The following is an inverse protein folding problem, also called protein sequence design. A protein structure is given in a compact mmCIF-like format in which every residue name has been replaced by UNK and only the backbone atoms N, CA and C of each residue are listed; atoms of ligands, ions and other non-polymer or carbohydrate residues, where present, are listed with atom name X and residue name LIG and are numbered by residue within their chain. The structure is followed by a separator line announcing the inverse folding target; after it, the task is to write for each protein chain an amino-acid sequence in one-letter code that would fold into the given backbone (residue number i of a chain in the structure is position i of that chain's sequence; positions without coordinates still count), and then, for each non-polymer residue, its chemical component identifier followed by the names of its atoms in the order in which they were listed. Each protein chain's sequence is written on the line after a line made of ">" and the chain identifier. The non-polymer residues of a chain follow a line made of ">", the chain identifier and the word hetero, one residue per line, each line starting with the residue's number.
data_IF_862502717723
#
_entry.id   IF_862502717723
#
_cell.length_a   1.000
_cell.length_b   1.000
_cell.length_c   1.000
_cell.angle_alpha   90.00
_cell.angle_beta   90.00
_cell.angle_gamma   90.00
#
_symmetry.space_group_name_H-M   'P 1'
#
loop_
_entity.id
_entity.type
_entity.pdbx_description
1 polymer ?
#
# COMPACT_ATOMS: atom_id res chain seq x y z
N UNK A 1 26.71 -8.72 13.50
CA UNK A 1 25.76 -7.33 12.81
C UNK A 1 25.17 -8.37 11.34
N UNK A 2 23.70 -7.96 11.48
CA UNK A 2 22.82 -8.38 10.27
C UNK A 2 22.93 -7.60 9.16
N UNK A 3 23.05 -8.38 8.23
CA UNK A 3 23.20 -7.58 6.77
C UNK A 3 22.94 -9.00 5.62
N UNK A 4 22.09 -8.18 4.69
CA UNK A 4 21.29 -8.79 3.71
C UNK A 4 19.92 -9.74 4.33
N UNK A 5 19.37 -10.03 3.45
CA UNK A 5 18.14 -10.61 3.84
C UNK A 5 18.36 -11.49 5.34
N UNK A 6 17.13 -11.51 6.26
CA UNK A 6 16.87 -11.80 7.26
C UNK A 6 15.40 -11.95 7.94
N UNK A 7 15.55 -12.57 8.60
CA UNK A 7 14.23 -12.32 9.97
C UNK A 7 14.59 -12.26 11.46
N UNK A 8 13.54 -11.00 12.02
CA UNK A 8 13.67 -10.64 13.26
C UNK A 8 12.31 -10.65 13.91
N UNK A 9 11.95 -11.60 15.23
CA UNK A 9 10.89 -11.55 15.60
C UNK A 9 11.25 -11.18 17.16
N UNK A 10 10.44 -10.33 17.40
CA UNK A 10 10.85 -9.38 18.67
C UNK A 10 9.70 -10.44 20.14
N UNK A 11 9.84 -10.27 21.23
CA UNK A 11 9.35 -11.42 22.54
C UNK A 11 7.88 -10.70 22.83
N UNK A 12 7.53 -9.34 22.13
CA UNK A 12 6.34 -8.22 22.31
C UNK A 12 5.33 -8.28 21.28
N UNK A 13 6.05 -9.42 19.82
CA UNK A 13 4.86 -10.36 19.09
C UNK A 13 5.28 -9.59 17.92
N UNK A 14 5.76 -8.23 17.49
CA UNK A 14 6.52 -7.50 16.81
C UNK A 14 7.16 -8.83 15.77
N UNK A 15 7.15 -8.48 14.69
CA UNK A 15 8.36 -9.02 13.63
C UNK A 15 9.00 -7.74 12.62
N UNK A 16 10.21 -7.97 11.80
CA UNK A 16 10.55 -7.78 10.37
C UNK A 16 10.80 -9.10 9.52
N UNK A 17 10.50 -8.91 8.27
CA UNK A 17 11.52 -10.00 7.21
C UNK A 17 11.78 -8.79 6.45
N UNK A 18 12.85 -8.73 5.88
CA UNK A 18 13.66 -7.86 4.59
C UNK A 18 14.94 -7.97 4.67
N UNK A 19 15.52 -6.81 4.19
CA UNK A 19 16.76 -6.65 4.20
C UNK A 19 17.70 -6.19 5.54
N UNK A 20 18.72 -6.12 5.61
CA UNK A 20 19.26 -5.89 7.01
C UNK A 20 20.19 -4.60 6.30
N UNK A 21 20.77 -3.59 7.19
CA UNK A 21 22.29 -2.66 7.06
C UNK A 21 22.48 -2.59 8.29
N UNK A 22 23.61 -2.89 8.80
CA UNK A 22 24.49 -2.41 10.28
C UNK A 22 23.43 -2.77 11.24
N UNK A 23 22.22 -3.92 10.92
CA UNK A 23 21.59 -4.09 12.57
C UNK A 23 21.02 -3.59 12.50
N UNK A 24 20.12 -2.63 11.18
CA UNK A 24 19.01 -1.60 11.05
C UNK A 24 18.23 -2.45 9.86
N UNK A 25 16.56 -2.42 9.67
CA UNK A 25 15.98 -2.89 8.71
C UNK A 25 16.47 -1.82 7.34
N UNK A 26 16.47 -1.81 6.42
CA UNK A 26 16.54 -1.31 4.59
C UNK A 26 16.12 -2.13 3.90
N UNK A 27 16.60 -1.83 2.62
CA UNK A 27 16.00 -2.12 1.12
C UNK A 27 14.14 -2.36 1.55
N UNK A 28 13.68 -3.71 0.59
CA UNK A 28 12.49 -4.28 0.93
C UNK A 28 12.09 -5.05 2.08
N UNK A 29 10.98 -4.59 2.95
CA UNK A 29 10.34 -5.61 3.79
C UNK A 29 9.40 -5.09 4.72
N UNK A 30 9.05 -6.68 5.12
CA UNK A 30 7.73 -6.86 5.93
C UNK A 30 7.43 -6.60 7.42
N UNK A 31 7.22 -5.23 7.42
CA UNK A 31 6.86 -5.71 9.48
C UNK A 31 5.61 -5.19 9.85
N UNK A 32 5.28 -6.67 11.04
CA UNK A 32 4.52 -7.16 11.93
C UNK A 32 4.23 -6.70 12.78
N UNK A 33 3.61 -5.85 13.50
CA UNK A 33 3.13 -4.83 14.41
C UNK A 33 2.57 -5.84 15.84
N UNK A 34 2.75 -5.76 16.96
CA UNK A 34 2.09 -6.55 18.01
C UNK A 34 0.36 -6.59 17.67
N UNK A 35 -0.04 -5.25 17.30
CA UNK A 35 -1.58 -5.44 17.28
C UNK A 35 -1.70 -6.45 16.07
N UNK A 36 -1.21 -6.57 15.29
CA UNK A 36 -0.98 -7.26 13.49
C UNK A 36 -1.05 -6.52 12.69
N UNK A 37 -0.99 -4.93 12.83
CA UNK A 37 -1.01 -4.46 11.61
C UNK A 37 0.32 -4.81 10.81
N UNK A 38 0.14 -4.87 9.46
CA UNK A 38 1.24 -5.43 8.50
C UNK A 38 1.52 -3.74 7.95
N UNK A 39 2.75 -3.55 7.62
CA UNK A 39 3.49 -2.76 6.86
C UNK A 39 4.32 -3.33 5.70
N UNK A 40 4.22 -3.28 4.11
CA UNK A 40 4.87 -3.92 3.41
C UNK A 40 5.57 -2.80 2.70
N UNK A 41 7.05 -2.36 2.61
CA UNK A 41 7.62 -1.74 1.90
C UNK A 41 9.14 -1.12 1.91
N UNK A 42 9.39 0.25 1.54
CA UNK A 42 10.69 0.21 1.75
C UNK A 42 11.46 0.88 2.95
N UNK A 43 12.53 0.56 3.45
CA UNK A 43 13.35 0.78 4.86
C UNK A 43 14.53 1.51 4.76
N UNK A 44 14.45 2.96 5.25
CA UNK A 44 15.91 3.28 5.31
C UNK A 44 16.76 3.98 6.67
N UNK A 45 17.52 3.00 7.21
CA UNK A 45 18.35 3.30 8.49
C UNK A 45 17.02 2.88 9.33
N UNK A 46 16.56 1.72 9.33
CA UNK A 46 15.59 0.93 10.59
C UNK A 46 13.88 2.02 10.48
N UNK A 47 13.93 3.19 9.16
CA UNK A 47 12.87 3.70 9.38
C UNK A 47 12.02 3.25 8.15
N UNK A 48 10.63 3.13 8.03
CA UNK A 48 9.75 3.17 6.29
C UNK A 48 9.82 4.29 5.88
N UNK A 49 10.53 4.38 4.83
CA UNK A 49 10.90 5.37 3.64
C UNK A 49 10.03 4.85 2.60
N UNK A 50 9.97 5.91 1.41
CA UNK A 50 9.34 5.69 0.01
C UNK A 50 8.02 5.39 0.46
N UNK A 51 7.69 4.13 -0.75
CA UNK A 51 6.27 4.01 -0.91
C UNK A 51 6.15 2.11 -0.36
N UNK A 52 4.60 2.48 0.16
CA UNK A 52 4.21 1.08 0.67
C UNK A 52 3.06 0.49 0.86
N UNK A 53 2.76 -0.45 1.16
CA UNK A 53 1.14 -0.95 2.08
C UNK A 53 1.08 -1.01 2.90
N UNK A 54 0.42 -1.23 3.87
CA UNK A 54 -0.76 -0.88 5.06
C UNK A 54 -1.79 -1.62 5.01
N UNK A 55 -1.81 -2.64 5.98
CA UNK A 55 -3.10 -3.40 6.56
C UNK A 55 -3.26 -3.45 8.05
N UNK A 56 -4.19 -2.71 8.31
CA UNK A 56 -4.82 -2.37 9.92
C UNK A 56 -4.89 -4.01 10.70
N UNK A 57 -4.66 -3.93 11.65
CA UNK A 57 -4.77 -5.48 12.49
C UNK A 57 -6.31 -5.89 12.40
N UNK A 58 -7.00 -4.69 12.44
CA UNK A 58 -8.68 -5.10 12.01
C UNK A 58 -9.09 -5.85 11.08
N UNK A 59 -8.31 -6.01 9.86
CA UNK A 59 -8.59 -6.35 8.53
C UNK A 59 -9.16 -5.64 7.57
N UNK A 60 -8.56 -4.58 7.45
CA UNK A 60 -9.40 -3.25 6.89
C UNK A 60 -8.47 -3.69 5.39
N UNK A 61 -9.26 -2.51 4.46
CA UNK A 61 -8.85 -2.64 3.33
C UNK A 61 -7.03 -2.12 3.36
N UNK A 62 -6.11 -2.20 2.66
CA UNK A 62 -4.49 -2.12 2.22
C UNK A 62 -4.44 -0.74 1.65
N UNK A 63 -3.82 0.14 2.10
CA UNK A 63 -3.92 1.39 2.06
C UNK A 63 -2.52 1.72 1.52
N UNK A 64 -1.92 1.93 0.04
CA UNK A 64 -1.05 2.53 -0.05
C UNK A 64 -0.52 3.57 1.04
N UNK A 65 1.07 3.66 1.11
CA UNK A 65 1.66 4.66 2.01
C UNK A 65 2.55 5.25 1.76
N UNK A 66 3.25 6.43 1.78
CA UNK A 66 4.20 6.94 1.60
C UNK A 66 4.90 7.64 3.01
N UNK A 67 6.13 7.64 2.95
CA UNK A 67 7.32 7.48 4.17
C UNK A 67 8.25 8.91 3.27
N UNK A 68 8.61 9.91 4.18
CA UNK A 68 9.18 10.51 3.75
C UNK A 68 9.84 11.11 5.48
N UNK A 69 11.78 10.45 5.52
CA UNK A 69 12.09 10.87 6.76
C UNK A 69 11.45 9.87 8.04
N UNK A 70 11.18 8.94 7.95
CA UNK A 70 10.27 8.40 8.45
C UNK A 70 8.82 8.48 9.17
N UNK A 71 8.59 9.42 8.49
CA UNK A 71 7.14 9.98 8.97
C UNK A 71 6.49 9.78 7.36
N UNK A 72 4.74 9.65 7.92
CA UNK A 72 3.88 9.20 7.07
C UNK A 72 3.87 10.94 6.61
N UNK A 73 3.98 10.67 4.84
CA UNK A 73 3.48 11.81 3.83
C UNK A 73 2.02 11.85 3.78
N UNK A 74 1.38 10.62 2.87
CA UNK A 74 0.11 10.59 2.16
C UNK A 74 0.26 9.02 2.59
N UNK A 75 -1.09 8.89 2.73
CA UNK A 75 -1.95 7.39 2.38
C UNK A 75 -3.28 7.76 1.74
N UNK A 76 -3.87 6.16 0.91
CA UNK A 76 -4.12 6.51 -0.17
C UNK A 76 -5.12 4.72 0.10
N UNK A 77 -6.36 4.93 0.59
CA UNK A 77 -7.17 3.42 0.50
C UNK A 77 -7.18 2.58 -0.78
N UNK A 78 -6.45 1.45 -1.31
CA UNK A 78 -6.67 0.78 -2.15
C UNK A 78 -8.36 0.08 -2.38
N UNK A 79 -8.91 1.67 -2.99
CA UNK A 79 -10.27 1.09 -3.01
C UNK A 79 -10.16 0.14 -4.54
N UNK A 80 -10.24 -0.74 -4.82
CA UNK A 80 -11.03 -1.03 -6.32
C UNK A 80 -11.21 0.11 -7.48
N UNK A 81 -10.14 0.55 -8.47
CA UNK A 81 -10.25 1.77 -8.68
C UNK A 81 -12.20 2.15 -9.17
N UNK A 82 -12.95 2.63 -7.93
CA UNK A 82 -14.26 3.10 -8.97
C UNK A 82 -14.32 4.22 -10.14
N UNK A 83 -13.15 4.57 -10.30
CA UNK A 83 -12.26 5.41 -11.49
C UNK A 83 -12.63 4.75 -12.60
N UNK A 84 -12.13 3.02 -12.76
CA UNK A 84 -12.25 2.60 -14.01
C UNK A 84 -13.74 2.32 -14.25
N UNK A 85 -14.35 2.03 -13.56
CA UNK A 85 -15.71 1.78 -13.91
C UNK A 85 -16.92 2.88 -14.39
N UNK A 86 -16.28 4.05 -13.59
CA UNK A 86 -17.10 4.90 -14.38
C UNK A 86 -16.87 5.53 -15.85
N UNK A 87 -15.07 5.66 -16.23
CA UNK A 87 -15.12 6.17 -17.51
C UNK A 87 -16.01 5.32 -18.56
N UNK A 88 -16.09 3.68 -18.17
CA UNK A 88 -17.23 3.46 -19.59
C UNK A 88 -18.51 3.37 -19.10
N UNK A 89 -18.41 3.64 -18.08
CA UNK A 89 -20.41 4.08 -17.96
C UNK A 89 -20.81 5.11 -18.51
N UNK A 90 -19.70 6.45 -18.13
CA UNK A 90 -20.00 7.55 -19.11
C UNK A 90 -20.18 7.31 -20.68
N UNK A 91 -18.91 6.71 -21.25
CA UNK A 91 -18.58 6.92 -22.19
C UNK A 91 -20.18 5.78 -23.24
N UNK A 92 -20.78 4.37 -22.48
CA UNK A 92 -21.58 3.99 -22.56
C UNK A 92 -23.20 4.49 -22.58
N UNK A 93 -23.56 5.56 -21.86
CA UNK A 93 -24.26 6.42 -21.80
C UNK A 93 -23.98 7.56 -22.75
N UNK A 94 -22.99 8.19 -22.73
CA UNK A 94 -23.14 9.40 -24.34
C UNK A 94 -22.95 8.17 -25.35
N UNK A 95 -22.94 6.94 -25.85
CA UNK A 95 -23.00 6.04 -27.00
C UNK A 95 -24.79 5.89 -27.02
N UNK A 96 -25.73 5.49 -26.02
CA UNK A 96 -26.33 5.14 -25.95
C UNK A 96 -27.79 6.40 -26.20
N UNK A 97 -27.35 8.10 -25.80
CA UNK A 97 -27.72 8.96 -25.91
C UNK A 97 -27.38 9.70 -27.55
N UNK A 98 -26.29 9.41 -28.33
CA UNK A 98 -26.33 9.77 -29.50
C UNK A 98 -27.08 8.71 -30.43
N UNK A 99 -27.00 7.19 -30.02
CA UNK A 99 -28.11 6.68 -31.19
C UNK A 99 -29.32 7.07 -31.03
N UNK A 100 -29.72 7.35 -29.58
CA UNK A 100 -31.06 7.36 -29.54
C UNK A 100 -31.60 9.02 -30.06
N UNK A 101 -30.92 9.76 -30.38
CA UNK A 101 -30.95 11.15 -30.92
C UNK A 101 -30.78 10.79 -32.19
N UNK A 102 -30.47 9.92 -33.08
CA UNK A 102 -30.04 9.81 -34.60
C UNK A 102 -31.23 9.00 -35.03
N UNK A 103 -32.37 8.15 -34.13
CA UNK A 103 -33.25 7.16 -34.27
C UNK A 103 -34.66 8.00 -34.15
N UNK A 104 -34.64 9.38 -33.60
CA UNK A 104 -35.65 10.39 -33.17
C UNK A 104 -35.67 11.30 -34.50
N UNK A 105 -35.05 10.97 -35.68
CA UNK A 105 -35.22 11.74 -36.97
C UNK A 105 -35.64 10.85 -38.24
#
# INVERSE_FOLDING_TARGET
>A
RKHGLGVDSFADGRGYRGEFQDNKFAGLGIYFSADGAVYEGAWLHGKAHGLGVSTSCLGGQPAFVQYVHGNLASSDIMSLPAHFEQREAVALRNRKATAAALLAR
#
